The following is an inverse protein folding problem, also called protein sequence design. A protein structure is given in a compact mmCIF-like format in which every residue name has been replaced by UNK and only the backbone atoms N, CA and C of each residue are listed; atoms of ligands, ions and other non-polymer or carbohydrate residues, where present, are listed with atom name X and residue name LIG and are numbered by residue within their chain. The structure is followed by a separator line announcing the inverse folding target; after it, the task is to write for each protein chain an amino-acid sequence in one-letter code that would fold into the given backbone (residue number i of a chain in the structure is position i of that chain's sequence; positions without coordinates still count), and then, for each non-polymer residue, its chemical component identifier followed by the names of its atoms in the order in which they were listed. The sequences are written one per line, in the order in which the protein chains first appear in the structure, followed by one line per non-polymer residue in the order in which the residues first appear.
data_IF_965904235874
#
_entry.id   IF_965904235874
#
_cell.length_a   1.000
_cell.length_b   1.000
_cell.length_c   1.000
_cell.angle_alpha   90.00
_cell.angle_beta   90.00
_cell.angle_gamma   90.00
#
_symmetry.space_group_name_H-M   'P 1'
#
loop_
_entity.id
_entity.type
_entity.pdbx_description
1 polymer ?
#
# COMPACT_ATOMS: atom_id res chain seq x y z
N UNK A 1 -15.23 0.84 7.38
CA UNK A 1 -14.46 0.93 8.17
C UNK A 1 -14.36 1.42 9.54
N UNK A 2 -14.32 2.70 9.69
CA UNK A 2 -13.94 3.49 11.00
C UNK A 2 -15.07 3.71 11.79
N UNK A 3 -16.55 3.54 11.35
CA UNK A 3 -17.54 3.43 12.25
C UNK A 3 -17.68 2.26 13.22
N UNK A 4 -16.79 1.50 12.95
CA UNK A 4 -16.97 -0.28 13.33
C UNK A 4 -16.00 -0.44 14.50
N UNK A 5 -14.96 1.16 14.61
CA UNK A 5 -14.31 1.10 15.85
C UNK A 5 -14.49 2.16 16.63
N UNK A 6 -14.87 3.09 16.07
CA UNK A 6 -15.56 4.22 16.91
C UNK A 6 -16.74 3.79 18.24
N UNK A 7 -16.70 4.55 19.22
CA UNK A 7 -17.83 4.54 20.28
C UNK A 7 -19.13 4.51 19.36
N UNK A 8 -19.81 4.50 20.01
CA UNK A 8 -21.62 5.13 20.04
C UNK A 8 -21.71 6.26 20.12
N UNK A 9 -20.94 7.14 20.44
CA UNK A 9 -20.84 8.34 20.75
C UNK A 9 -19.77 9.26 19.82
N UNK A 10 -19.01 8.53 19.13
CA UNK A 10 -18.34 8.92 17.93
C UNK A 10 -17.34 10.05 18.91
N UNK A 11 -17.05 9.81 19.86
CA UNK A 11 -16.03 11.03 20.48
C UNK A 11 -14.93 10.28 20.80
N UNK A 12 -14.12 9.57 20.11
CA UNK A 12 -13.17 8.97 20.22
C UNK A 12 -12.39 8.20 18.90
N UNK A 13 -12.52 9.11 17.40
CA UNK A 13 -12.49 8.56 16.49
C UNK A 13 -11.08 9.16 15.97
N UNK A 14 -10.34 9.78 16.51
CA UNK A 14 -9.22 10.52 16.36
C UNK A 14 -8.23 9.39 16.96
N UNK A 15 -8.58 8.68 17.80
CA UNK A 15 -7.62 7.69 18.25
C UNK A 15 -6.98 6.45 17.28
N UNK A 16 -8.14 6.46 16.82
CA UNK A 16 -8.93 4.87 15.94
C UNK A 16 -8.47 5.24 14.27
N UNK A 17 -8.41 6.86 14.09
CA UNK A 17 -8.38 7.15 12.56
C UNK A 17 -6.72 6.84 12.34
N UNK A 18 -5.75 7.29 12.81
CA UNK A 18 -4.44 6.48 12.27
C UNK A 18 -4.55 4.67 11.54
N UNK A 19 -4.95 4.71 12.96
CA UNK A 19 -4.83 2.53 12.72
C UNK A 19 -5.91 2.36 11.36
N UNK A 20 -7.11 2.53 11.23
CA UNK A 20 -8.07 2.47 9.96
C UNK A 20 -7.38 3.07 8.81
N UNK A 21 -6.87 4.09 8.87
CA UNK A 21 -6.14 4.64 7.47
C UNK A 21 -4.72 3.97 6.71
N UNK A 22 -3.97 3.38 8.07
CA UNK A 22 -2.98 2.62 8.06
C UNK A 22 -3.69 1.05 7.36
N UNK A 23 -4.60 0.26 7.66
CA UNK A 23 -5.25 -0.70 7.17
C UNK A 23 -5.77 -0.75 5.82
N UNK A 24 -6.54 0.73 5.67
CA UNK A 24 -6.98 0.84 4.55
C UNK A 24 -6.33 1.44 3.21
N UNK A 25 -5.14 1.62 3.61
CA UNK A 25 -3.96 2.10 2.95
C UNK A 25 -3.05 1.09 2.63
N UNK A 26 -3.14 0.11 3.37
CA UNK A 26 -2.06 -1.23 2.76
C UNK A 26 -2.94 -2.75 2.69
N UNK A 27 -4.25 -2.43 2.73
CA UNK A 27 -5.30 -3.56 2.35
C UNK A 27 -5.38 -3.12 0.50
N UNK A 28 -5.54 -4.57 -0.21
CA UNK A 28 -5.74 -4.74 -1.57
C UNK A 28 -6.78 -4.02 -1.84
N UNK A 29 -6.86 -3.27 -2.85
CA UNK A 29 -8.09 -2.58 -3.53
C UNK A 29 -8.13 -3.08 -4.83
N UNK A 30 -9.21 -4.14 -5.13
CA UNK A 30 -9.53 -4.49 -6.77
C UNK A 30 -9.15 -3.17 -7.82
N UNK A 31 -10.07 -2.19 -7.56
CA UNK A 31 -9.92 -0.98 -8.10
C UNK A 31 -8.88 -0.58 -9.12
N UNK A 32 -7.67 -0.50 -8.08
CA UNK A 32 -5.92 -0.47 -8.28
C UNK A 32 -5.61 -1.41 -8.55
N UNK A 33 -5.65 -2.87 -8.27
CA UNK A 33 -5.41 -4.16 -8.96
C UNK A 33 -3.85 -4.58 -7.55
N UNK A 34 -3.79 -3.60 -6.48
CA UNK A 34 -2.75 -3.57 -5.15
C UNK A 34 -3.40 -2.55 -3.87
N UNK A 35 -2.70 -2.40 -3.48
CA UNK A 35 -2.49 -1.57 -2.46
C UNK A 35 -2.68 -0.30 -2.81
N UNK A 36 -3.09 0.88 -1.93
CA UNK A 36 -2.94 2.37 -2.15
C UNK A 36 -1.73 2.98 -1.76
N UNK A 37 -0.89 2.34 -0.65
CA UNK A 37 0.26 2.62 -0.36
C UNK A 37 1.55 2.14 -1.68
N UNK A 38 1.31 0.87 -2.06
CA UNK A 38 1.67 0.22 -3.25
C UNK A 38 1.76 0.96 -4.50
N UNK A 39 0.69 1.36 -5.00
CA UNK A 39 0.00 2.12 -5.91
C UNK A 39 0.76 3.64 -5.98
N UNK A 40 1.26 4.13 -4.68
CA UNK A 40 1.57 5.57 -4.26
C UNK A 40 3.14 5.68 -4.34
N UNK A 41 3.51 4.14 -3.57
CA UNK A 41 4.98 4.60 -3.18
C UNK A 41 5.98 3.27 -4.28
N UNK A 42 5.23 2.79 -4.78
CA UNK A 42 6.41 1.78 -5.74
C UNK A 42 6.31 0.17 -4.52
N UNK A 43 5.95 0.68 -4.00
CA UNK A 43 6.61 -0.86 -2.61
C UNK A 43 5.80 -1.02 -0.83
N UNK A 44 5.45 -2.21 -0.80
CA UNK A 44 4.71 -2.27 0.19
C UNK A 44 5.36 -1.93 1.67
N UNK A 45 4.55 -1.67 2.71
CA UNK A 45 5.02 -1.07 3.73
C UNK A 45 6.13 -1.88 4.49
N UNK A 46 7.23 -1.35 5.21
CA UNK A 46 7.89 -2.46 6.25
C UNK A 46 7.36 -2.41 7.43
N UNK A 47 6.65 -3.50 7.56
CA UNK A 47 5.73 -3.65 9.15
C UNK A 47 6.74 -4.14 9.53
N UNK A 48 6.58 -4.18 11.20
CA UNK A 48 7.43 -4.15 11.92
C UNK A 48 7.50 -5.96 12.22
N UNK A 49 6.26 -6.72 12.12
CA UNK A 49 6.22 -8.23 11.69
C UNK A 49 7.36 -8.76 10.52
N UNK A 50 7.20 -8.25 9.74
CA UNK A 50 7.96 -8.34 8.69
C UNK A 50 9.17 -8.25 8.90
N UNK A 51 9.46 -6.89 9.25
CA UNK A 51 11.16 -6.84 9.34
C UNK A 51 11.84 -7.68 10.35
N UNK A 52 10.64 -7.76 11.42
CA UNK A 52 11.11 -8.80 12.61
C UNK A 52 11.17 -10.25 12.22
N UNK A 53 10.63 -11.52 11.45
CA UNK A 53 10.36 -12.08 10.84
C UNK A 53 10.36 -12.64 9.46
N UNK A 54 10.86 -11.26 8.39
CA UNK A 54 10.97 -11.85 7.16
C UNK A 54 11.97 -11.53 6.52
N UNK A 55 12.87 -10.25 7.08
CA UNK A 55 14.02 -9.93 6.72
C UNK A 55 15.32 -10.13 7.75
N UNK A 56 15.19 -11.14 7.98
CA UNK A 56 16.44 -12.15 8.85
C UNK A 56 17.55 -12.53 7.67
N UNK A 57 16.96 -12.89 6.39
CA UNK A 57 17.76 -13.16 5.31
C UNK A 57 18.28 -11.86 4.25
N UNK A 58 19.66 -12.46 4.51
CA UNK A 58 20.49 -11.67 3.29
C UNK A 58 20.00 -11.01 2.24
N UNK A 59 19.50 -9.25 2.54
CA UNK A 59 19.54 -8.47 1.75
C UNK A 59 20.25 -7.46 2.46
N UNK A 60 20.77 -6.98 3.18
CA UNK A 60 21.74 -5.82 3.48
C UNK A 60 22.96 -6.15 3.41
N UNK A 61 23.43 -6.40 2.14
CA UNK A 61 24.97 -6.59 1.85
C UNK A 61 25.45 -5.62 0.46
N UNK A 62 25.27 -4.01 0.51
CA UNK A 62 27.03 -3.36 -0.24
C UNK A 62 26.49 -3.48 -1.40
N UNK A 63 26.07 -3.18 -1.93
CA UNK A 63 25.58 -1.92 -3.43
C UNK A 63 23.87 -1.54 -3.92
N UNK A 64 23.64 -1.46 -2.42
CA UNK A 64 22.18 -1.53 -2.78
C UNK A 64 21.51 0.50 -3.45
N UNK A 65 21.80 1.44 -3.30
CA UNK A 65 21.31 2.63 -3.25
C UNK A 65 20.95 2.34 -5.02
N UNK A 66 21.82 2.28 -5.55
CA UNK A 66 21.72 2.13 -6.96
C UNK A 66 20.56 1.46 -7.78
N UNK A 67 20.97 0.11 -7.15
CA UNK A 67 19.89 -1.20 -7.13
C UNK A 67 18.68 -1.13 -7.31
N UNK A 68 18.39 -0.91 -5.63
CA UNK A 68 16.80 -0.31 -5.04
C UNK A 68 16.26 1.00 -5.85
N UNK A 69 17.04 2.02 -6.02
CA UNK A 69 16.70 3.22 -7.28
C UNK A 69 16.18 2.65 -8.18
N UNK A 70 17.00 1.50 -9.30
CA UNK A 70 16.35 0.94 -10.40
C UNK A 70 15.11 0.04 -10.21
N UNK A 71 14.95 -0.21 -9.42
CA UNK A 71 13.73 -1.43 -8.81
C UNK A 71 12.70 -0.68 -8.24
N UNK A 72 12.77 0.48 -7.40
CA UNK A 72 11.64 1.25 -7.44
C UNK A 72 11.27 2.49 -8.42
N UNK A 73 11.80 2.66 -9.16
CA UNK A 73 11.59 3.42 -10.55
C UNK A 73 10.94 2.03 -11.22
N UNK A 74 11.22 0.96 -11.45
CA UNK A 74 10.72 0.15 -11.95
C UNK A 74 8.82 -0.23 -11.44
N UNK A 75 8.88 -0.32 -10.51
CA UNK A 75 7.54 -0.61 -9.74
C UNK A 75 6.90 0.51 -9.51
N UNK A 76 7.20 1.71 -9.57
CA UNK A 76 6.01 2.90 -9.74
C UNK A 76 5.84 3.15 -11.32
N UNK A 77 6.40 2.72 -12.14
CA UNK A 77 6.21 2.48 -13.71
C UNK A 77 5.02 1.76 -13.64
N UNK A 78 5.52 0.35 -13.17
CA UNK A 78 4.63 -0.71 -13.64
C UNK A 78 3.49 -0.77 -12.85
N UNK A 79 3.39 -0.16 -11.62
CA UNK A 79 1.85 0.68 -10.69
C UNK A 79 1.53 1.53 -10.92
N UNK A 80 1.47 2.33 -12.03
CA UNK A 80 1.06 3.21 -12.83
C UNK A 80 0.23 2.65 -13.87
N UNK A 81 1.01 2.01 -14.53
CA UNK A 81 0.39 1.66 -15.87
C UNK A 81 -0.69 0.46 -15.53
N UNK A 82 -0.50 0.13 -14.00
CA UNK A 82 -1.51 -0.99 -13.74
C UNK A 82 -2.76 -0.23 -13.57
N UNK A 83 -2.99 0.93 -13.15
CA UNK A 83 -3.73 1.49 -12.42
C UNK A 83 -4.37 2.78 -13.29
N UNK A 84 -4.00 2.73 -14.78
CA UNK A 84 -4.27 3.32 -15.54
C UNK A 84 -4.79 2.54 -16.19
N UNK A 85 -4.80 0.82 -16.47
CA UNK A 85 -5.52 0.25 -17.36
C UNK A 85 -6.91 -0.24 -16.55
N UNK A 86 -6.90 -0.52 -14.88
CA UNK A 86 -7.75 -0.70 -14.23
C UNK A 86 -8.76 0.19 -14.17
N UNK A 87 -8.84 2.06 -14.35
CA UNK A 87 -9.21 2.93 -14.46
C UNK A 87 -9.97 2.95 -15.23
N UNK A 88 -9.20 2.54 -16.88
CA UNK A 88 -9.85 2.47 -18.34
C UNK A 88 -11.32 0.92 -18.34
N UNK A 89 -10.82 0.10 -17.67
CA UNK A 89 -11.71 -1.07 -17.68
C UNK A 89 -12.84 -0.78 -16.82
N UNK A 90 -12.66 0.26 -15.37
CA UNK A 90 -13.73 0.48 -14.61
C UNK A 90 -14.47 1.73 -15.19
N UNK A 91 -14.22 2.51 -16.40
CA UNK A 91 -15.10 3.38 -17.40
C UNK A 91 -16.09 2.44 -18.04
N UNK A 92 -15.22 1.48 -18.50
CA UNK A 92 -16.07 0.57 -19.75
C UNK A 92 -17.17 0.03 -19.04
N UNK A 93 -17.04 -0.31 -17.97
CA UNK A 93 -17.67 -1.14 -17.24
C UNK A 93 -19.11 -0.07 -16.60
N UNK A 94 -19.26 1.37 -16.70
CA UNK A 94 -20.28 2.11 -16.08
C UNK A 94 -20.93 2.47 -17.87
N UNK A 95 -20.58 1.92 -18.33
CA UNK A 95 -21.46 2.52 -20.11
C UNK A 95 -22.08 1.06 -20.15
#
# INVERSE_FOLDING_TARGET
MLRMHVSEAQNDWDVYLPRVLFAYRTAYHEALGDSPFFSLYGRHPDLPLYVAFLKLGTKWKTNEVAQYRRELYRSLRDSRHLVERQLLKAQERHE
#
